data_IF_534693871387
#
_entry.id   IF_534693871387
#
_cell.length_a   1.000
_cell.length_b   1.000
_cell.length_c   1.000
_cell.angle_alpha   90.00
_cell.angle_beta   90.00
_cell.angle_gamma   90.00
#
_symmetry.space_group_name_H-M   'P 1'
#
loop_
_entity.id
_entity.type
_entity.pdbx_description
1 polymer ?
#
# COMPACT_ATOMS: atom_id res chain seq x y z
N UNK A 1 18.12 10.21 -20.19
CA UNK A 1 17.18 10.92 -19.10
C UNK A 1 17.28 11.49 -18.06
N UNK A 2 17.87 11.12 -16.93
CA UNK A 2 18.60 11.71 -16.13
C UNK A 2 19.22 12.97 -16.19
N UNK A 3 19.93 13.06 -17.20
CA UNK A 3 20.35 14.74 -17.76
C UNK A 3 18.97 15.82 -17.96
N UNK A 4 18.05 15.47 -18.24
CA UNK A 4 16.59 15.86 -18.35
C UNK A 4 16.45 16.52 -17.33
N UNK A 5 17.21 16.15 -15.66
CA UNK A 5 16.42 16.58 -14.15
C UNK A 5 17.14 17.31 -13.41
N UNK A 6 16.84 18.32 -12.70
CA UNK A 6 17.93 18.50 -11.47
C UNK A 6 16.95 18.05 -10.61
N UNK A 7 17.71 17.67 -9.24
CA UNK A 7 17.40 17.14 -8.37
C UNK A 7 17.74 17.90 -7.08
N UNK A 8 16.38 17.95 -6.36
CA UNK A 8 16.37 19.65 -5.45
C UNK A 8 16.53 18.94 -3.58
N UNK A 9 16.78 19.89 -3.01
CA UNK A 9 17.03 19.33 -1.58
C UNK A 9 15.98 18.56 -0.64
N UNK A 10 15.08 18.72 -1.27
CA UNK A 10 13.73 17.82 -1.28
C UNK A 10 14.13 16.08 -1.76
N UNK A 11 14.88 16.16 -2.23
CA UNK A 11 15.22 14.63 -2.67
C UNK A 11 16.43 14.37 -1.56
N UNK A 12 17.40 15.21 -1.24
CA UNK A 12 18.54 14.60 -0.51
C UNK A 12 17.65 14.35 1.55
N UNK A 13 16.57 15.12 1.64
CA UNK A 13 15.51 15.53 3.14
C UNK A 13 14.72 13.72 2.29
N UNK A 14 14.65 13.15 1.48
CA UNK A 14 13.86 12.17 1.29
C UNK A 14 14.53 11.29 1.53
N UNK A 15 16.12 11.20 1.19
CA UNK A 15 16.97 10.23 1.40
C UNK A 15 17.24 9.84 2.60
N UNK A 16 17.38 11.09 3.38
CA UNK A 16 17.22 10.56 4.90
C UNK A 16 16.39 10.13 5.99
N UNK A 17 15.16 10.66 5.07
CA UNK A 17 14.06 10.35 5.91
C UNK A 17 13.96 8.66 5.36
N UNK A 18 13.96 8.28 4.47
CA UNK A 18 14.24 7.04 4.36
C UNK A 18 15.00 6.07 4.58
N UNK A 19 16.00 6.79 5.05
CA UNK A 19 17.20 5.84 6.06
C UNK A 19 16.50 5.48 7.48
N UNK A 20 15.88 6.61 8.19
CA UNK A 20 15.19 6.96 9.28
C UNK A 20 14.39 5.86 9.24
N UNK A 21 13.46 5.59 8.57
CA UNK A 21 12.45 5.37 8.28
C UNK A 21 12.97 3.18 8.30
N UNK A 22 13.86 2.84 7.39
CA UNK A 22 14.74 1.47 7.31
C UNK A 22 14.77 1.54 8.34
N UNK A 23 15.40 1.86 8.93
CA UNK A 23 16.08 1.98 10.44
C UNK A 23 15.21 1.36 11.77
N UNK A 24 14.14 1.97 11.72
CA UNK A 24 12.85 1.86 12.91
C UNK A 24 12.04 0.82 12.15
N UNK A 25 12.41 0.16 11.06
CA UNK A 25 11.42 -0.43 10.19
C UNK A 25 12.27 -1.57 11.17
N UNK A 26 13.77 -1.74 10.54
CA UNK A 26 14.38 -3.29 10.99
C UNK A 26 14.66 -3.21 12.52
N UNK A 27 14.73 -1.95 13.55
CA UNK A 27 14.89 -2.29 14.98
C UNK A 27 13.86 -2.85 15.52
N UNK A 28 12.05 -1.86 15.38
CA UNK A 28 11.17 -1.74 15.99
C UNK A 28 10.30 -2.18 15.23
N UNK A 29 9.59 -1.75 14.07
CA UNK A 29 8.59 -2.82 13.46
C UNK A 29 9.19 -4.28 13.29
N UNK A 30 9.99 -4.59 13.03
CA UNK A 30 10.22 -6.05 12.86
C UNK A 30 10.98 -6.38 13.79
N UNK A 31 12.04 -5.69 14.78
CA UNK A 31 12.97 -6.59 15.91
C UNK A 31 12.49 -6.27 16.97
N UNK A 32 11.52 -5.26 17.77
CA UNK A 32 10.69 -4.99 18.82
C UNK A 32 11.39 -3.92 19.85
N UNK A 33 12.80 -3.43 19.17
CA UNK A 33 12.96 -2.55 20.10
C UNK A 33 12.16 -1.22 20.13
N UNK A 34 12.22 -0.70 21.04
CA UNK A 34 11.52 0.71 21.95
C UNK A 34 11.13 1.68 20.33
N UNK A 35 10.49 2.19 20.20
CA UNK A 35 10.11 3.45 19.05
C UNK A 35 11.30 4.75 19.64
N UNK A 36 10.70 4.95 20.71
CA UNK A 36 11.17 6.20 21.12
C UNK A 36 12.46 6.20 21.63
N UNK A 37 13.30 7.22 20.94
CA UNK A 37 14.84 6.89 21.12
C UNK A 37 15.33 5.89 19.79
N UNK A 38 14.65 6.00 19.00
CA UNK A 38 15.74 4.95 18.21
C UNK A 38 16.51 5.37 17.09
N UNK A 39 15.34 6.64 16.41
CA UNK A 39 16.19 7.61 14.95
C UNK A 39 16.43 9.09 15.16
N UNK A 40 16.38 9.60 16.53
CA UNK A 40 16.52 10.99 16.89
C UNK A 40 15.30 12.08 16.42
N UNK A 41 13.85 11.24 15.48
CA UNK A 41 13.01 12.46 14.76
C UNK A 41 11.99 11.97 15.85
N UNK A 42 11.21 13.28 16.57
CA UNK A 42 10.12 12.84 17.28
C UNK A 42 8.97 12.25 16.78
N UNK A 43 8.82 12.88 14.87
CA UNK A 43 7.33 12.16 14.66
C UNK A 43 7.59 10.96 14.13
N UNK A 44 8.70 10.62 13.27
CA UNK A 44 8.94 8.97 13.91
C UNK A 44 8.99 8.08 14.43
N UNK A 45 9.41 8.55 15.03
CA UNK A 45 9.13 7.85 17.01
C UNK A 45 8.12 7.50 17.25
N UNK A 46 6.88 8.59 17.48
CA UNK A 46 5.79 8.93 18.03
C UNK A 46 4.67 8.40 16.54
N UNK A 47 4.81 8.59 15.59
CA UNK A 47 3.92 8.04 14.45
C UNK A 47 3.86 6.48 13.38
N UNK A 48 3.18 5.63 13.63
CA UNK A 48 3.74 4.53 13.35
C UNK A 48 3.59 4.60 11.54
N UNK A 49 3.05 5.53 10.54
CA UNK A 49 3.07 5.74 9.47
C UNK A 49 4.34 6.14 8.81
N UNK A 50 5.32 6.04 9.55
CA UNK A 50 6.77 6.22 9.14
C UNK A 50 7.84 5.27 9.43
N UNK A 51 7.14 4.30 9.50
CA UNK A 51 7.96 3.32 10.38
C UNK A 51 8.40 2.22 9.55
N UNK A 52 8.12 2.24 8.10
CA UNK A 52 8.29 1.48 7.14
C UNK A 52 9.02 1.22 6.05
N UNK A 53 9.33 0.79 5.63
CA UNK A 53 10.15 1.32 3.88
C UNK A 53 9.63 -0.31 2.77
N UNK A 54 9.39 -0.81 3.52
CA UNK A 54 9.40 -2.36 2.41
C UNK A 54 7.54 -2.12 2.83
N UNK A 55 7.05 -2.65 1.59
CA UNK A 55 5.27 -2.11 1.60
C UNK A 55 4.42 -3.55 2.59
N UNK A 56 4.78 -4.98 2.03
CA UNK A 56 4.60 -5.88 2.73
C UNK A 56 4.40 -5.43 4.33
N UNK A 57 5.58 -4.94 4.88
CA UNK A 57 5.42 -5.01 6.23
C UNK A 57 5.04 -3.64 6.59
N UNK A 58 3.96 -2.48 5.93
CA UNK A 58 3.08 -1.67 6.14
C UNK A 58 1.82 -1.94 6.73
N UNK A 59 1.37 -1.48 7.35
CA UNK A 59 -0.30 -1.42 8.02
C UNK A 59 -1.04 -2.23 7.38
N UNK A 60 -1.23 -1.62 6.39
CA UNK A 60 -2.29 -1.75 5.30
C UNK A 60 -2.06 -3.31 4.45
N UNK A 61 -0.76 -4.13 4.58
CA UNK A 61 -0.49 -5.66 4.59
C UNK A 61 -0.91 -6.80 5.58
N UNK A 62 -0.75 -6.11 7.03
CA UNK A 62 -1.27 -7.17 7.56
C UNK A 62 -1.90 -8.42 7.46
N UNK A 63 -3.03 -7.83 6.71
CA UNK A 63 -3.82 -9.30 7.06
C UNK A 63 -3.82 -9.95 6.17
N UNK A 64 -2.72 -9.82 4.72
CA UNK A 64 -1.85 -10.56 3.79
C UNK A 64 -1.11 -11.39 4.52
N UNK A 65 -0.31 -10.37 5.10
CA UNK A 65 0.87 -11.44 5.74
C UNK A 65 0.53 -12.29 6.98
N UNK A 66 -0.42 -11.76 7.75
CA UNK A 66 -1.23 -12.87 8.57
C UNK A 66 -1.57 -14.10 7.61
N UNK A 67 -2.81 -14.49 7.07
CA UNK A 67 -3.00 -15.24 5.78
C UNK A 67 -1.56 -15.91 5.03
N UNK A 68 -0.80 -15.08 4.76
CA UNK A 68 0.51 -15.61 3.98
C UNK A 68 1.58 -16.36 4.64
N UNK A 69 1.37 -15.69 5.80
CA UNK A 69 2.79 -16.54 6.50
C UNK A 69 2.45 -17.17 7.98
N UNK A 70 1.09 -17.16 8.34
CA UNK A 70 0.35 -17.73 9.59
C UNK A 70 1.02 -17.21 10.58
N UNK A 71 1.44 -18.26 11.11
CA UNK A 71 2.59 -18.11 12.77
C UNK A 71 4.40 -17.89 12.58
N UNK A 72 4.45 -17.69 10.87
CA UNK A 72 5.75 -16.94 11.00
C UNK A 72 5.27 -16.09 10.47
N UNK A 73 4.46 -15.18 10.44
CA UNK A 73 4.32 -13.35 10.22
C UNK A 73 5.50 -12.89 10.54
N UNK A 74 5.78 -12.04 10.33
CA UNK A 74 7.02 -10.81 10.35
C UNK A 74 7.16 -10.30 11.94
N UNK A 75 5.78 -10.17 12.15
CA UNK A 75 5.16 -9.27 13.52
C UNK A 75 4.40 -10.21 14.64
N UNK A 76 4.93 -11.69 14.28
CA UNK A 76 3.77 -12.67 15.78
C UNK A 76 4.59 -12.14 16.81
N UNK A 77 5.91 -11.75 17.06
CA UNK A 77 5.85 -11.28 18.48
C UNK A 77 5.26 -9.98 18.99
N UNK A 78 4.37 -9.72 18.63
CA UNK A 78 3.46 -8.16 18.60
C UNK A 78 2.29 -8.74 19.01
N UNK A 79 1.65 -9.77 19.17
CA UNK A 79 0.07 -10.21 18.95
C UNK A 79 -0.08 -10.70 20.06
N UNK A 80 -1.68 -10.34 20.55
CA UNK A 80 -2.24 -11.32 21.73
C UNK A 80 -2.53 -12.51 21.34
N UNK A 81 -2.62 -13.24 22.53
CA UNK A 81 -2.56 -14.59 22.06
C UNK A 81 -4.13 -14.96 21.32
N UNK A 82 -5.00 -14.43 21.16
CA UNK A 82 -6.26 -14.49 20.75
C UNK A 82 -5.91 -13.94 19.39
N UNK A 83 -4.95 -13.16 18.86
CA UNK A 83 -4.26 -13.16 16.91
C UNK A 83 -3.47 -14.27 17.19
N UNK A 84 -2.55 -14.53 17.57
CA UNK A 84 -2.02 -15.88 17.73
C UNK A 84 -2.46 -17.32 17.47
N UNK A 85 -3.82 -17.22 17.78
CA UNK A 85 -4.97 -18.54 17.97
C UNK A 85 -5.60 -18.70 16.16
N UNK A 86 -5.75 -17.34 16.15
CA UNK A 86 -6.51 -16.64 14.61
C UNK A 86 -5.71 -17.27 13.60
N UNK A 87 -4.28 -17.08 13.57
CA UNK A 87 -3.31 -17.08 12.76
C UNK A 87 -2.56 -18.41 12.39
N UNK A 88 -2.76 -19.44 14.07
CA UNK A 88 -2.70 -20.74 13.52
C UNK A 88 -3.61 -21.62 12.78
N UNK A 89 -5.08 -20.91 12.76
CA UNK A 89 -6.12 -21.45 12.31
C UNK A 89 -5.80 -21.16 10.97
N UNK A 90 -4.57 -20.23 9.91
CA UNK A 90 -4.28 -20.15 8.51
C UNK A 90 -2.89 -21.05 7.87
N UNK A 91 -2.64 -21.71 8.70
CA UNK A 91 -1.61 -22.43 8.53
C UNK A 91 -1.50 -23.53 7.50
N UNK A 92 -2.69 -23.59 7.50
CA UNK A 92 -3.23 -24.93 6.11
C UNK A 92 -3.56 -24.47 4.58
N UNK A 93 -3.05 -22.96 4.65
CA UNK A 93 -3.93 -21.83 3.77
C UNK A 93 -3.16 -22.52 2.54
N UNK A 94 -1.10 -22.20 2.93
CA UNK A 94 -0.79 -22.66 1.48
C UNK A 94 -0.45 -23.98 0.79
N UNK A 95 -1.33 -24.90 1.46
CA UNK A 95 -1.30 -26.31 1.06
C UNK A 95 -3.07 -26.50 0.57
N UNK A 96 -3.37 -25.76 0.74
CA UNK A 96 -4.96 -25.86 -0.03
C UNK A 96 -5.50 -24.77 -0.86
N UNK A 97 -5.06 -23.46 -0.99
CA UNK A 97 -5.29 -22.53 -2.07
C UNK A 97 -4.10 -22.74 -3.19
N UNK A 98 -4.57 -22.32 -4.26
CA UNK A 98 -3.95 -22.64 -5.50
C UNK A 98 -3.34 -20.80 -6.04
N UNK A 99 -2.61 -20.78 -6.85
CA UNK A 99 -2.20 -19.43 -7.19
C UNK A 99 -3.40 -18.38 -7.51
N UNK A 100 -4.69 -19.27 -7.46
CA UNK A 100 -5.65 -18.44 -8.37
C UNK A 100 -6.59 -17.66 -6.98
N UNK A 101 -6.83 -18.70 -5.89
CA UNK A 101 -7.25 -18.56 -4.74
C UNK A 101 -6.04 -17.26 -4.32
N UNK A 102 -5.11 -17.33 -4.43
CA UNK A 102 -4.49 -16.35 -3.51
C UNK A 102 -4.19 -14.89 -4.65
N UNK A 103 -4.56 -14.92 -5.58
CA UNK A 103 -4.50 -13.64 -6.94
C UNK A 103 -6.13 -13.24 -6.18
N UNK A 104 -7.05 -14.00 -6.17
CA UNK A 104 -8.65 -13.17 -5.66
C UNK A 104 -8.36 -12.83 -4.26
N UNK A 105 -8.03 -13.36 -3.44
CA UNK A 105 -7.39 -13.00 -1.95
C UNK A 105 -6.56 -11.82 -2.01
N UNK A 106 -5.93 -11.60 -3.04
CA UNK A 106 -5.24 -10.03 -2.61
C UNK A 106 -5.94 -9.01 -3.55
N UNK A 107 -6.54 -9.23 -4.89
CA UNK A 107 -7.69 -8.20 -5.48
C UNK A 107 -9.05 -8.14 -4.40
N UNK A 108 -9.41 -9.19 -3.60
CA UNK A 108 -10.50 -8.95 -2.26
C UNK A 108 -10.14 -7.91 -1.43
N UNK A 109 -8.77 -7.96 -0.82
CA UNK A 109 -8.64 -7.29 0.08
C UNK A 109 -7.87 -5.64 -0.33
N UNK A 110 -7.23 -5.43 -1.68
CA UNK A 110 -7.34 -4.54 -2.52
C UNK A 110 -8.95 -3.75 -3.02
N UNK A 111 -9.75 -4.50 -2.76
CA UNK A 111 -11.24 -3.70 -3.36
C UNK A 111 -11.91 -3.49 -1.89
N UNK A 112 -11.63 -4.23 -0.81
CA UNK A 112 -12.65 -4.37 0.14
C UNK A 112 -11.89 -3.92 1.39
N UNK A 113 -11.03 -3.90 2.03
CA UNK A 113 -10.16 -4.12 3.60
C UNK A 113 -8.60 -3.48 3.13
N UNK A 114 -8.03 -3.12 2.33
CA UNK A 114 -6.63 -2.56 2.78
C UNK A 114 -6.61 -1.08 2.60
N UNK A 115 -7.85 -0.11 3.15
CA UNK A 115 -7.77 1.12 3.60
C UNK A 115 -6.30 1.64 4.68
N UNK A 116 -5.77 2.50 4.06
CA UNK A 116 -4.92 2.90 5.36
C UNK A 116 -5.31 3.64 6.31
N UNK A 117 -5.94 3.04 7.29
CA UNK A 117 -6.80 3.59 8.47
C UNK A 117 -5.87 4.65 9.29
N UNK A 118 -4.66 4.46 9.54
CA UNK A 118 -3.79 4.84 10.84
C UNK A 118 -4.25 4.77 11.91
N UNK A 119 -4.76 3.81 12.37
CA UNK A 119 -5.70 3.20 13.33
C UNK A 119 -4.78 1.91 13.85
N UNK A 120 -5.37 1.41 14.87
CA UNK A 120 -4.76 -0.05 15.91
C UNK A 120 -5.08 -1.30 14.37
N UNK A 121 -6.14 -0.80 13.61
CA UNK A 121 -6.74 -2.14 13.20
C UNK A 121 -6.46 -1.98 11.73
N UNK A 122 -5.04 -1.37 11.16
CA UNK A 122 -4.69 -1.05 10.07
C UNK A 122 -4.40 -2.62 9.15
N UNK A 123 -4.80 -2.53 7.93
CA UNK A 123 -5.06 -3.51 7.26
C UNK A 123 -6.13 -5.19 7.83
N UNK A 124 -6.77 -4.66 8.90
CA UNK A 124 -7.57 -5.80 9.07
C UNK A 124 -9.42 -4.64 9.34
N UNK A 125 -9.51 -3.58 9.26
CA UNK A 125 -10.51 -3.01 8.80
C UNK A 125 -11.91 -3.40 7.80
N UNK A 126 -12.62 -3.86 8.29
CA UNK A 126 -13.71 -4.16 7.57
C UNK A 126 -13.35 -5.11 6.38
N UNK A 127 -12.06 -6.10 6.90
CA UNK A 127 -11.72 -6.93 5.71
C UNK A 127 -12.59 -8.69 5.99
N UNK A 128 -12.83 -8.97 5.35
CA UNK A 128 -13.73 -10.24 5.19
C UNK A 128 -13.04 -11.39 5.77
N UNK A 129 -11.40 -10.92 5.01
CA UNK A 129 -10.63 -12.18 4.82
C UNK A 129 -10.36 -13.39 5.15
N UNK A 130 -10.32 -13.31 7.39
CA UNK A 130 -10.79 -13.79 8.02
C UNK A 130 -11.95 -14.88 7.67
N UNK A 131 -13.31 -14.75 7.11
CA UNK A 131 -13.56 -15.72 7.05
C UNK A 131 -13.74 -16.30 5.25
N UNK A 132 -13.25 -15.59 4.51
CA UNK A 132 -12.57 -16.44 3.25
C UNK A 132 -11.67 -17.22 3.32
N UNK A 133 -11.08 -17.19 4.38
CA UNK A 133 -9.96 -18.06 4.65
C UNK A 133 -10.48 -19.65 5.36
N UNK A 134 -11.64 -19.21 5.93
CA UNK A 134 -12.56 -21.10 6.29
C UNK A 134 -12.80 -21.73 4.85
N UNK A 135 -12.82 -21.39 3.68
CA UNK A 135 -13.14 -21.42 2.14
C UNK A 135 -11.89 -21.72 1.45
N UNK A 136 -12.40 -23.25 0.67
CA UNK A 136 -11.42 -24.16 -0.30
C UNK A 136 -11.27 -23.26 -1.33
N UNK A 137 -12.53 -22.60 -2.42
CA UNK A 137 -12.18 -22.66 -3.51
C UNK A 137 -12.52 -20.94 -3.57
N UNK A 138 -11.97 -20.34 -4.17
CA UNK A 138 -12.29 -18.77 -4.87
C UNK A 138 -13.97 -18.80 -5.48
N UNK A 139 -14.80 -19.72 -5.87
CA UNK A 139 -16.02 -20.19 -5.89
C UNK A 139 -16.68 -20.14 -4.51
N UNK A 140 -16.68 -21.15 -3.93
CA UNK A 140 -17.03 -20.86 -2.57
C UNK A 140 -16.81 -19.36 -1.97
N UNK A 141 -15.41 -18.87 -1.97
CA UNK A 141 -15.87 -16.73 -1.45
C UNK A 141 -16.59 -16.51 -2.28
N UNK A 142 -16.91 -16.10 -3.19
CA UNK A 142 -17.89 -15.15 -4.66
C UNK A 142 -18.98 -15.79 -3.46
N UNK A 143 -19.50 -17.22 -3.43
CA UNK A 143 -20.90 -17.37 -2.81
C UNK A 143 -21.38 -16.93 -1.64
N UNK A 144 -19.68 -16.61 -0.35
CA UNK A 144 -20.07 -15.85 0.35
C UNK A 144 -20.18 -14.71 0.52
N UNK A 145 -19.39 -13.99 -0.35
CA UNK A 145 -19.43 -12.14 -0.74
C UNK A 145 -21.08 -12.19 -1.00
N UNK A 146 -21.37 -12.95 -2.05
CA UNK A 146 -23.28 -12.54 -2.51
C UNK A 146 -23.96 -12.22 -1.31
N UNK A 147 -23.77 -13.09 -0.36
CA UNK A 147 -24.66 -13.38 0.95
C UNK A 147 -24.58 -12.50 1.78
N UNK A 148 -23.22 -11.89 2.10
CA UNK A 148 -22.36 -11.44 3.31
C UNK A 148 -23.07 -10.02 3.17
N UNK A 149 -23.91 -9.72 4.35
CA UNK A 149 -24.56 -7.91 4.78
C UNK A 149 -23.88 -7.28 5.33
N UNK A 150 -23.15 -7.46 5.79
CA UNK A 150 -21.97 -6.54 6.56
C UNK A 150 -21.60 -5.61 5.84
N UNK A 151 -20.68 -4.25 6.62
CA UNK A 151 -19.90 -3.74 5.78
C UNK A 151 -18.34 -4.16 5.21
N UNK A 152 -17.96 -4.32 3.96
CA UNK A 152 -16.65 -4.59 3.53
C UNK A 152 -16.23 -3.88 2.42
N UNK A 153 -16.97 -2.16 2.94
CA UNK A 153 -16.21 -1.42 1.83
C UNK A 153 -15.83 -0.28 2.85
N UNK A 154 -14.63 0.76 2.80
CA UNK A 154 -14.48 1.87 3.26
C UNK A 154 -13.93 2.61 1.81
N UNK A 155 -13.52 3.88 2.37
CA UNK A 155 -13.54 5.03 1.92
C UNK A 155 -12.48 5.77 2.18
N UNK A 156 -11.91 5.10 3.45
CA UNK A 156 -11.02 5.52 4.78
C UNK A 156 -9.74 4.85 4.13
N UNK A 157 -9.18 6.08 3.26
CA UNK A 157 -7.34 5.55 2.44
C UNK A 157 -7.42 4.92 0.99
N UNK A 158 -8.45 4.47 0.79
CA UNK A 158 -8.74 3.72 -0.16
C UNK A 158 -9.94 4.67 -1.13
N UNK A 159 -9.84 4.30 -2.35
CA UNK A 159 -10.81 4.52 -3.43
C UNK A 159 -11.77 3.55 -3.38
N UNK A 160 -13.00 3.59 -3.16
CA UNK A 160 -13.95 2.60 -3.49
C UNK A 160 -13.66 2.31 -5.89
N UNK A 161 -13.63 1.26 -6.35
CA UNK A 161 -13.78 0.98 -7.31
C UNK A 161 -15.09 1.38 -7.81
N UNK A 162 -15.41 2.21 -9.16
CA UNK A 162 -16.45 2.75 -9.44
C UNK A 162 -17.26 1.16 -10.40
N UNK A 163 -17.52 0.34 -9.35
CA UNK A 163 -18.28 -1.34 -10.01
C UNK A 163 -19.48 -1.43 -10.66
N UNK A 164 -19.87 -1.80 -11.54
CA UNK A 164 -21.09 -2.19 -12.08
C UNK A 164 -22.08 -1.33 -11.45
N UNK A 165 -23.80 -1.32 -12.18
CA UNK A 165 -24.64 -1.17 -11.65
C UNK A 165 -25.06 -2.37 -10.72
N UNK A 166 -25.85 -2.26 -9.80
CA UNK A 166 -26.29 -3.72 -9.23
C UNK A 166 -27.26 -4.02 -10.19
N UNK A 167 -27.75 -5.64 -10.29
CA UNK A 167 -28.63 -5.63 -11.32
C UNK A 167 -29.45 -7.43 -10.14
N UNK A 168 -30.54 -7.55 -10.77
CA UNK A 168 -31.16 -9.24 -10.44
C UNK A 168 -30.10 -9.82 -9.85
N UNK A 169 -30.61 -10.58 -8.87
CA UNK A 169 -30.19 -11.29 -7.90
C UNK A 169 -28.59 -10.46 -6.86
N UNK A 170 -28.24 -9.13 -6.85
CA UNK A 170 -27.27 -8.41 -6.61
C UNK A 170 -27.79 -7.32 -5.71
N UNK A 171 -27.39 -7.42 -4.78
CA UNK A 171 -28.03 -6.16 -3.62
C UNK A 171 -27.20 -4.91 -4.07
N UNK A 172 -25.47 -5.21 -4.29
CA UNK A 172 -24.74 -3.96 -5.02
C UNK A 172 -24.07 -4.35 -5.99
N UNK A 173 -23.41 -3.19 -6.43
CA UNK A 173 -22.39 -3.31 -7.70
C UNK A 173 -21.00 -4.03 -7.42
N UNK A 174 -20.62 -3.79 -6.18
CA UNK A 174 -19.43 -4.77 -5.93
C UNK A 174 -20.04 -6.29 -5.62
N UNK A 175 -20.91 -6.78 -5.16
CA UNK A 175 -21.27 -7.72 -5.38
C UNK A 175 -21.51 -8.41 -6.70
N UNK A 176 -22.26 -7.48 -7.47
CA UNK A 176 -21.67 -8.05 -9.11
C UNK A 176 -20.76 -8.11 -9.98
N UNK A 177 -19.57 -7.45 -9.48
CA UNK A 177 -18.41 -7.55 -9.33
C UNK A 177 -17.52 -8.95 -9.10
N UNK A 178 -17.80 -8.97 -7.70
CA UNK A 178 -17.29 -10.44 -7.77
C UNK A 178 -17.85 -11.37 -8.25
N UNK A 179 -19.54 -11.98 -8.29
CA UNK A 179 -20.24 -12.31 -8.85
C UNK A 179 -19.76 -12.84 -9.84
N UNK A 180 -19.67 -12.06 -11.40
CA UNK A 180 -19.82 -12.48 -12.34
C UNK A 180 -18.25 -12.01 -13.20
N UNK A 181 -17.21 -11.48 -12.30
CA UNK A 181 -15.96 -10.77 -13.64
C UNK A 181 -14.94 -10.93 -12.55
N UNK A 182 -14.96 -11.21 -10.93
CA UNK A 182 -13.45 -11.65 -10.39
C UNK A 182 -12.66 -12.72 -11.20
N UNK A 183 -14.08 -14.03 -10.73
CA UNK A 183 -12.88 -15.38 -10.83
C UNK A 183 -12.48 -14.85 -12.64
N UNK A 184 -13.08 -14.47 -13.30
CA UNK A 184 -12.68 -14.72 -14.52
C UNK A 184 -11.77 -13.37 -14.82
N UNK A 185 -11.72 -12.76 -13.89
CA UNK A 185 -10.82 -11.97 -14.34
C UNK A 185 -9.33 -12.34 -13.76
N UNK A 186 -9.36 -12.95 -12.64
CA UNK A 186 -8.13 -13.88 -11.93
C UNK A 186 -7.51 -14.86 -12.84
N UNK A 187 -8.59 -15.61 -13.50
CA UNK A 187 -7.75 -16.52 -14.20
C UNK A 187 -7.74 -16.02 -15.68
N UNK A 188 -8.01 -14.84 -15.79
CA UNK A 188 -7.57 -14.48 -17.78
C UNK A 188 -5.53 -13.87 -17.00
N UNK A 189 -5.64 -13.49 -16.42
CA UNK A 189 -4.68 -12.85 -14.81
C UNK A 189 -3.45 -13.58 -15.37
N UNK A 190 -3.54 -14.86 -14.47
CA UNK A 190 -3.05 -15.90 -14.80
C UNK A 190 -2.42 -16.52 -15.55
N UNK A 191 -2.90 -16.81 -16.84
CA UNK A 191 -2.92 -17.08 -18.17
C UNK A 191 -2.21 -15.91 -18.74
N UNK A 192 -2.49 -14.47 -18.73
CA UNK A 192 -1.29 -13.19 -19.40
C UNK A 192 0.08 -13.55 -18.53
N UNK A 193 0.10 -13.78 -17.45
CA UNK A 193 1.47 -13.68 -16.31
C UNK A 193 2.19 -15.38 -17.00
N UNK A 194 1.40 -16.64 -16.73
CA UNK A 194 2.07 -17.50 -17.33
C UNK A 194 2.74 -17.36 -18.76
N UNK A 195 1.85 -16.97 -20.07
CA UNK A 195 2.50 -16.60 -21.11
C UNK A 195 3.66 -15.66 -21.31
N UNK A 196 3.59 -14.69 -20.26
CA UNK A 196 5.06 -13.34 -20.35
C UNK A 196 6.49 -14.20 -19.85
N UNK A 197 6.04 -15.25 -18.47
CA UNK A 197 6.80 -15.73 -17.92
C UNK A 197 7.69 -17.08 -19.02
N UNK A 198 7.29 -17.19 -20.30
CA UNK A 198 7.89 -18.06 -20.74
C UNK A 198 9.29 -17.71 -21.27
N UNK A 199 9.42 -16.42 -21.00
CA UNK A 199 10.59 -15.53 -21.57
C UNK A 199 11.09 -14.47 -20.57
N UNK A 200 10.44 -14.20 -19.58
CA UNK A 200 10.52 -13.40 -18.65
C UNK A 200 10.04 -13.01 -17.17
N UNK A 201 10.49 -12.50 -16.24
CA UNK A 201 8.87 -11.77 -15.37
C UNK A 201 8.21 -10.88 -16.30
N UNK A 202 7.03 -10.90 -15.67
CA UNK A 202 5.79 -10.28 -15.99
C UNK A 202 5.78 -9.00 -15.15
N UNK A 203 5.86 -7.34 -15.95
CA UNK A 203 6.07 -6.11 -15.11
C UNK A 203 5.11 -5.38 -14.65
N UNK A 204 4.68 -4.73 -13.56
CA UNK A 204 3.74 -4.62 -12.83
C UNK A 204 2.57 -3.71 -13.38
N UNK A 205 3.51 -2.38 -14.41
CA UNK A 205 2.41 -2.22 -15.31
C UNK A 205 1.46 -2.93 -16.38
N UNK A 206 2.46 -4.11 -17.10
CA UNK A 206 1.69 -4.58 -17.85
C UNK A 206 0.57 -5.21 -17.52
N UNK A 207 0.71 -6.12 -16.28
CA UNK A 207 -0.30 -6.52 -15.92
C UNK A 207 -1.71 -5.64 -15.25
N UNK A 208 -1.11 -4.58 -14.47
CA UNK A 208 -2.02 -3.44 -14.50
C UNK A 208 -3.12 -2.95 -15.93
N UNK A 209 -2.37 -2.83 -16.93
CA UNK A 209 -2.72 -2.91 -18.11
C UNK A 209 -3.65 -3.10 -18.60
N UNK A 210 -3.72 -4.52 -18.64
CA UNK A 210 -4.29 -6.04 -19.21
C UNK A 210 -5.71 -5.61 -18.18
N UNK A 211 -5.42 -5.86 -17.00
CA UNK A 211 -6.47 -6.06 -16.15
C UNK A 211 -7.68 -4.57 -16.59
N UNK A 212 -7.01 -3.36 -16.55
CA UNK A 212 -7.76 -2.41 -16.79
C UNK A 212 -8.51 -2.43 -18.36
N UNK A 213 -7.48 -3.17 -19.42
CA UNK A 213 -8.14 -3.32 -20.45
C UNK A 213 -9.66 -4.26 -20.87
N UNK A 214 -8.83 -5.37 -19.79
CA UNK A 214 -10.27 -6.35 -19.83
C UNK A 214 -11.54 -5.65 -18.97
N UNK A 215 -11.26 -5.24 -17.98
CA UNK A 215 -12.25 -4.10 -17.42
C UNK A 215 -13.43 -3.42 -18.83
N UNK A 216 -12.64 -2.65 -19.37
CA UNK A 216 -13.09 -1.55 -20.67
C UNK A 216 -13.84 -2.62 -21.85
N UNK A 217 -13.55 -3.66 -22.33
CA UNK A 217 -13.96 -4.60 -23.73
C UNK A 217 -15.31 -5.03 -22.79
N UNK A 218 -15.65 -4.87 -20.99
CA UNK A 218 -16.79 -5.54 -20.50
C UNK A 218 -17.53 -4.46 -20.14
N UNK A 219 -17.16 -3.13 -20.74
CA UNK A 219 -18.00 -2.04 -20.45
C UNK A 219 -17.56 -1.76 -19.06
N UNK A 220 -16.68 -1.57 -18.19
CA UNK A 220 -16.21 -1.23 -17.12
C UNK A 220 -15.33 -0.42 -16.67
N UNK A 221 -15.60 0.63 -15.71
CA UNK A 221 -14.12 1.26 -15.10
C UNK A 221 -13.12 0.58 -14.99
N UNK A 222 -12.23 1.12 -15.66
CA UNK A 222 -10.85 0.90 -14.96
C UNK A 222 -10.21 1.33 -13.33
N UNK A 223 -10.19 0.21 -12.67
CA UNK A 223 -9.18 0.55 -11.73
C UNK A 223 -7.95 0.19 -11.08
N UNK A 224 -7.72 1.29 -11.55
CA UNK A 224 -6.12 1.64 -11.60
C UNK A 224 -5.57 1.62 -10.67
N UNK A 225 -6.01 2.03 -9.69
CA UNK A 225 -5.68 1.97 -8.46
C UNK A 225 -5.29 0.90 -7.53
N UNK A 226 -6.70 0.05 -7.54
CA UNK A 226 -6.69 -1.09 -6.46
C UNK A 226 -5.64 -2.28 -7.30
N UNK A 227 -6.04 -2.27 -8.72
CA UNK A 227 -5.04 -3.11 -9.98
C UNK A 227 -3.89 -2.72 -9.53
N UNK A 228 -3.20 -1.88 -9.57
CA UNK A 228 -1.81 -1.51 -9.07
C UNK A 228 -1.68 -2.04 -7.64
N UNK A 229 -2.21 -2.04 -6.56
CA UNK A 229 -2.08 -2.24 -5.04
C UNK A 229 -1.98 -3.86 -5.32
N UNK A 230 -2.82 -4.54 -6.01
CA UNK A 230 -3.66 -6.17 -6.09
C UNK A 230 -1.78 -6.83 -6.97
N UNK A 231 -1.19 -5.73 -7.94
CA UNK A 231 -0.18 -6.58 -8.46
C UNK A 231 1.06 -6.10 -7.93
N UNK A 232 1.29 -5.12 -7.24
CA UNK A 232 2.57 -5.10 -6.06
C UNK A 232 2.61 -6.11 -4.68
N UNK A 233 1.02 -6.85 -4.88
CA UNK A 233 1.22 -7.69 -3.90
C UNK A 233 1.76 -9.13 -4.45
N UNK A 234 1.55 -9.38 -5.81
CA UNK A 234 1.52 -10.25 -6.92
C UNK A 234 3.69 -10.41 -6.65
N UNK A 235 4.03 -8.99 -6.96
CA UNK A 235 5.39 -8.58 -6.41
C UNK A 235 5.81 -9.07 -5.37
N UNK A 236 5.36 -8.70 -4.11
CA UNK A 236 5.68 -9.09 -2.84
C UNK A 236 5.82 -10.76 -2.48
N UNK A 237 4.81 -11.42 -3.20
CA UNK A 237 4.39 -12.83 -2.54
C UNK A 237 4.87 -13.45 -3.42
N UNK A 238 5.19 -13.27 -4.87
CA UNK A 238 4.83 -13.71 -6.54
C UNK A 238 6.39 -13.59 -7.39
N UNK A 239 7.17 -13.33 -6.07
CA UNK A 239 8.69 -12.85 -6.91
C UNK A 239 9.32 -13.56 -7.90
N UNK A 240 9.31 -14.64 -8.27
CA UNK A 240 9.64 -15.41 -9.34
C UNK A 240 8.75 -15.04 -10.54
N UNK A 241 7.58 -14.16 -10.80
CA UNK A 241 6.30 -14.48 -11.49
C UNK A 241 6.22 -13.12 -11.88
N UNK A 242 6.52 -11.86 -11.16
CA UNK A 242 6.34 -10.61 -11.25
C UNK A 242 7.88 -10.04 -11.22
N UNK A 243 8.39 -9.03 -11.56
CA UNK A 243 9.40 -8.41 -11.66
C UNK A 243 9.05 -6.81 -10.52
N UNK A 244 9.64 -7.42 -9.18
CA UNK A 244 9.75 -6.31 -7.85
C UNK A 244 10.60 -5.27 -8.09
N UNK A 245 11.60 -5.24 -9.26
CA UNK A 245 12.52 -3.92 -9.98
C UNK A 245 11.48 -3.06 -10.92
N UNK A 246 10.40 -3.73 -11.51
CA UNK A 246 9.88 -3.02 -12.57
C UNK A 246 8.89 -1.58 -12.13
N UNK A 247 8.64 -0.64 -12.35
CA UNK A 247 7.77 0.05 -12.38
C UNK A 247 6.50 0.01 -12.10
N UNK A 248 5.43 0.50 -11.34
CA UNK A 248 4.18 0.83 -11.19
C UNK A 248 3.77 2.07 -11.55
N UNK A 249 2.44 2.18 -11.40
CA UNK A 249 1.47 3.68 -11.36
C UNK A 249 1.84 3.76 -10.11
N UNK A 250 1.94 5.49 -10.15
CA UNK A 250 2.25 6.23 -8.85
C UNK A 250 0.83 6.75 -8.76
N UNK A 251 0.78 6.21 -7.07
CA UNK A 251 -0.25 7.59 -6.50
C UNK A 251 -0.01 8.92 -6.32
N UNK A 252 -1.02 9.76 -6.21
CA UNK A 252 -1.20 11.30 -6.23
C UNK A 252 0.08 12.13 -5.18
N UNK A 253 0.14 11.06 -4.15
CA UNK A 253 0.98 11.49 -3.41
C UNK A 253 2.32 11.60 -3.42
N UNK A 254 2.77 10.33 -3.66
CA UNK A 254 3.85 9.84 -4.72
C UNK A 254 4.24 11.13 -5.60
N UNK A 255 3.70 11.51 -6.47
CA UNK A 255 3.57 12.29 -7.67
C UNK A 255 3.80 13.79 -7.18
N UNK A 256 3.21 14.15 -5.78
CA UNK A 256 3.12 15.09 -5.63
C UNK A 256 4.74 15.32 -5.09
N UNK A 257 5.08 14.35 -3.89
CA UNK A 257 6.77 14.23 -3.57
C UNK A 257 7.61 14.52 -4.57
N UNK A 258 7.16 13.31 -5.87
CA UNK A 258 8.43 13.51 -6.98
C UNK A 258 8.43 14.74 -7.47
N UNK A 259 7.26 15.88 -7.65
CA UNK A 259 6.82 17.19 -8.00
C UNK A 259 8.09 18.39 -7.11
N UNK A 260 8.11 17.54 -6.05
CA UNK A 260 9.45 18.44 -4.81
C UNK A 260 10.45 18.04 -5.08
N UNK A 261 11.25 16.49 -5.47
CA UNK A 261 11.77 16.00 -5.38
C UNK A 261 13.06 16.53 -6.79
N UNK A 262 12.66 16.56 -7.88
CA UNK A 262 13.40 17.38 -9.04
C UNK A 262 12.59 18.43 -10.12
N UNK A 263 13.49 19.38 -10.84
CA UNK A 263 13.04 20.20 -11.77
C UNK A 263 12.97 19.56 -13.13
N UNK A 264 12.55 19.92 -14.32
CA UNK A 264 12.80 19.51 -15.17
C UNK A 264 13.98 20.56 -15.92
N UNK A 265 15.09 20.17 -16.22
CA UNK A 265 16.10 20.80 -17.21
C UNK A 265 15.76 21.03 -18.73
N UNK A 266 14.96 20.13 -18.96
CA UNK A 266 14.50 20.09 -20.66
C UNK A 266 13.10 19.28 -20.79
N UNK A 267 12.60 19.30 -22.24
CA UNK A 267 11.22 18.57 -22.31
C UNK A 267 11.55 17.23 -22.06
N UNK A 268 10.82 16.71 -20.95
CA UNK A 268 10.04 15.52 -20.26
C UNK A 268 8.39 15.26 -20.36
N UNK A 269 7.87 14.24 -20.86
CA UNK A 269 6.58 13.34 -20.55
C UNK A 269 6.18 13.74 -18.72
N UNK A 270 5.40 13.95 -18.21
CA UNK A 270 5.05 13.63 -16.89
C UNK A 270 6.03 11.96 -16.71
N UNK A 271 4.70 11.11 -17.35
CA UNK A 271 5.05 9.55 -16.78
C UNK A 271 6.77 9.36 -16.94
N UNK A 272 7.69 9.70 -17.89
CA UNK A 272 9.36 9.88 -17.91
C UNK A 272 9.72 10.58 -16.68
N UNK A 273 9.21 11.67 -16.35
CA UNK A 273 9.88 12.54 -15.42
C UNK A 273 9.75 11.36 -14.35
N UNK A 274 8.70 10.87 -13.80
CA UNK A 274 8.28 9.99 -12.75
C UNK A 274 9.58 8.93 -12.44
N UNK A 275 9.79 8.35 -13.54
CA UNK A 275 10.32 6.92 -14.03
C UNK A 275 11.96 7.42 -13.73
N UNK A 276 12.35 8.63 -14.01
CA UNK A 276 13.57 9.07 -13.93
C UNK A 276 13.92 9.28 -12.57
N UNK A 277 12.90 9.97 -11.69
CA UNK A 277 13.01 9.99 -9.87
C UNK A 277 13.15 8.80 -9.48
N UNK A 278 12.14 8.09 -9.87
CA UNK A 278 11.56 6.51 -9.13
C UNK A 278 13.70 5.89 -9.45
N UNK A 279 13.81 5.66 -10.50
CA UNK A 279 14.67 5.18 -10.80
C UNK A 279 16.35 5.77 -10.02
N UNK A 280 16.23 6.95 -9.70
CA UNK A 280 17.02 7.19 -8.89
C UNK A 280 17.05 6.96 -7.54
N UNK A 281 15.98 7.42 -6.81
CA UNK A 281 15.43 6.99 -5.39
C UNK A 281 15.89 5.57 -5.57
N UNK A 282 15.62 4.60 -6.20
CA UNK A 282 15.91 3.01 -6.14
C UNK A 282 17.43 2.72 -6.12
N UNK A 283 18.37 3.59 -6.80
CA UNK A 283 19.69 3.97 -7.09
C UNK A 283 20.18 4.15 -5.28
N UNK A 284 19.68 5.63 -4.78
CA UNK A 284 19.88 5.83 -3.24
C UNK A 284 19.65 5.04 -2.05
N UNK A 285 18.50 5.19 -2.65
CA UNK A 285 17.85 3.85 -1.25
C UNK A 285 18.18 2.36 -1.36
N UNK A 286 18.03 1.78 -2.77
CA UNK A 286 18.13 0.48 -2.62
C UNK A 286 16.87 -0.02 -2.72
N UNK A 287 15.71 0.25 -2.58
CA UNK A 287 14.46 -0.09 -2.25
C UNK A 287 13.79 -0.30 -3.77
N UNK A 288 12.69 -1.05 -3.95
CA UNK A 288 11.90 -1.56 -4.91
C UNK A 288 10.89 -0.08 -5.29
N UNK A 289 10.31 -0.05 -7.09
CA UNK A 289 9.54 0.64 -7.50
C UNK A 289 8.12 0.79 -6.04
N UNK A 290 7.96 -0.30 -5.80
CA UNK A 290 6.54 -0.79 -4.98
C UNK A 290 6.58 -0.36 -3.95
N UNK A 291 8.02 -0.24 -3.42
CA UNK A 291 7.90 0.04 -1.94
C UNK A 291 8.58 1.33 -1.66
N UNK A 292 9.06 2.32 -2.56
CA UNK A 292 9.49 3.52 -2.87
C UNK A 292 7.73 4.53 -3.38
N UNK A 293 7.19 3.97 -3.61
CA UNK A 293 6.23 4.61 -4.14
C UNK A 293 5.18 4.78 -2.72
N UNK A 294 5.27 3.70 -2.09
CA UNK A 294 4.66 3.78 -0.65
C UNK A 294 5.14 5.13 0.49
N UNK A 295 6.62 4.79 0.34
CA UNK A 295 7.77 5.68 1.32
C UNK A 295 7.41 7.10 0.54
N UNK A 296 7.41 7.51 -0.74
CA UNK A 296 7.20 8.66 -0.96
C UNK A 296 6.09 9.50 -0.97
N UNK A 297 4.59 8.67 -0.64
CA UNK A 297 3.81 8.93 -0.08
C UNK A 297 3.69 9.30 1.49
N UNK A 298 4.41 9.06 2.11
CA UNK A 298 4.46 8.79 3.74
C UNK A 298 5.47 10.14 3.42
N UNK A 299 6.52 10.37 3.01
CA UNK A 299 7.80 11.55 2.67
C UNK A 299 6.94 12.79 2.82
N UNK A 300 5.78 12.90 1.87
CA UNK A 300 4.94 14.48 1.87
C UNK A 300 4.18 14.34 3.21
N UNK A 301 3.64 13.91 3.71
CA UNK A 301 3.22 13.49 4.86
C UNK A 301 3.94 14.00 6.21
N UNK A 302 5.48 13.49 5.97
CA UNK A 302 6.64 13.64 7.25
C UNK A 302 6.84 15.11 6.99
N UNK A 303 7.41 15.30 5.51
CA UNK A 303 7.42 17.30 5.54
C UNK A 303 6.69 17.87 5.79
N UNK A 304 5.48 18.10 5.67
CA UNK A 304 4.04 18.50 6.27
C UNK A 304 3.87 18.08 7.62
N UNK A 305 4.85 17.06 8.68
CA UNK A 305 4.69 16.98 9.80
C UNK A 305 3.33 16.49 10.51
N UNK A 306 3.16 15.82 9.71
CA UNK A 306 1.18 15.62 9.63
C UNK A 306 1.25 14.59 10.75
N UNK A 307 0.60 14.44 11.54
CA UNK A 307 -0.05 13.36 13.06
C UNK A 307 -1.47 13.32 12.01
N UNK A 308 -1.67 11.98 12.09
CA UNK A 308 -3.37 11.41 11.80
C UNK A 308 -4.43 12.14 13.14
N UNK A 309 -5.25 12.77 12.43
CA UNK A 309 -6.38 12.85 12.83
C UNK A 309 -7.46 11.80 12.98
N UNK A 310 -7.45 10.38 13.47
CA UNK A 310 -8.57 9.42 13.04
C UNK A 310 -9.51 9.21 13.85
N UNK A 311 -10.80 8.29 13.41
CA UNK A 311 -11.65 8.23 14.11
C UNK A 311 -11.39 7.20 15.90
N UNK A 312 -10.55 6.87 16.18
CA UNK A 312 -9.81 6.13 17.42
C UNK A 312 -9.11 6.89 18.10
N UNK A 313 -8.62 8.17 17.32
CA UNK A 313 -8.04 9.25 18.32
C UNK A 313 -6.20 8.79 18.45
N UNK A 314 -5.97 7.69 17.94
CA UNK A 314 -4.81 7.19 18.12
C UNK A 314 -3.57 8.09 18.76
N UNK A 315 -3.68 8.98 17.95
CA UNK A 315 -2.20 10.18 18.29
C UNK A 315 -2.97 11.46 19.26
N UNK A 316 -3.70 10.76 19.77
CA UNK A 316 -4.33 12.33 20.71
C UNK A 316 -3.62 12.31 22.01
N UNK A 317 -3.13 11.79 22.12
CA UNK A 317 -2.14 11.90 23.72
C UNK A 317 -1.14 12.83 23.28
N UNK A 318 -0.52 12.78 22.25
CA UNK A 318 0.53 13.64 21.21
C UNK A 318 0.60 14.87 21.71
N UNK A 319 1.47 15.43 22.16
CA UNK A 319 1.53 16.73 22.12
C UNK A 319 2.31 17.45 20.98
N UNK A 320 1.30 17.50 20.29
CA UNK A 320 1.43 18.24 18.67
C UNK A 320 2.81 19.78 18.53
N UNK A 321 2.53 20.37 19.60
CA UNK A 321 3.58 21.37 19.75
C UNK A 321 4.76 21.14 19.88
N UNK A 322 5.11 19.55 20.60
CA UNK A 322 6.71 19.09 20.57
C UNK A 322 7.39 18.27 19.90
N UNK A 323 6.47 17.43 19.33
CA UNK A 323 6.91 16.39 18.26
C UNK A 323 6.82 16.85 17.01
N UNK A 324 7.99 16.93 16.41
CA UNK A 324 8.46 17.67 14.99
C UNK A 324 9.25 16.40 14.29
N UNK A 325 9.71 16.32 12.84
CA UNK A 325 10.32 15.92 12.09
C UNK A 325 11.56 16.70 12.20
N UNK A 326 12.57 16.40 11.99
CA UNK A 326 13.77 16.47 11.43
C UNK A 326 14.30 16.92 10.28
N UNK A 327 13.47 17.24 9.25
CA UNK A 327 13.45 17.42 7.79
C UNK A 327 14.70 18.64 7.27
N UNK A 328 14.96 18.38 6.68
CA UNK A 328 16.28 19.92 6.79
C UNK A 328 15.47 20.81 5.65
N UNK A 329 14.62 20.55 5.45
CA UNK A 329 13.26 21.82 4.59
C UNK A 329 12.62 22.05 5.62
N UNK A 330 13.13 23.61 6.02
CA UNK A 330 12.62 24.27 7.30
C UNK A 330 11.72 25.49 6.89
N UNK A 331 11.24 25.30 5.45
CA UNK A 331 10.14 26.33 4.95
C UNK A 331 9.45 25.73 3.86
N UNK A 332 8.92 24.79 4.40
CA UNK A 332 7.67 24.34 3.64
C UNK A 332 6.94 24.91 3.49
N UNK A 333 5.29 24.99 2.22
CA UNK A 333 4.63 25.44 2.29
C UNK A 333 3.38 25.27 3.05
N UNK A 334 3.06 23.79 3.27
CA UNK A 334 2.02 23.01 3.85
C UNK A 334 2.10 22.55 5.36
N UNK A 335 0.95 22.24 5.92
CA UNK A 335 1.27 21.27 6.70
C UNK A 335 1.36 22.16 8.36
N UNK A 336 2.12 21.76 9.10
CA UNK A 336 2.24 21.93 10.68
C UNK A 336 4.09 22.33 10.65
N UNK A 337 4.33 23.85 10.69
CA UNK A 337 5.47 24.00 10.29
C UNK A 337 5.79 24.95 11.53
N UNK A 338 7.21 24.45 12.11
CA UNK A 338 7.55 25.22 12.98
C UNK A 338 7.65 26.50 12.93
N UNK A 339 7.84 27.52 11.63
CA UNK A 339 8.00 28.61 11.46
C UNK A 339 6.48 29.26 10.99
N UNK A 340 5.60 28.43 10.89
CA UNK A 340 4.08 29.17 11.47
C UNK A 340 3.77 29.20 13.31
N UNK A 341 4.19 28.16 14.00
CA UNK A 341 3.94 28.70 15.01
C UNK A 341 3.75 30.32 15.90
N UNK A 342 2.64 30.70 16.62
CA UNK A 342 2.23 31.99 16.88
C UNK A 342 2.46 32.70 15.52
N UNK A 343 2.05 32.28 14.43
CA UNK A 343 1.21 33.27 13.28
C UNK A 343 0.17 32.73 13.08
N UNK A 344 -0.64 34.01 12.29
CA UNK A 344 -1.85 33.89 11.76
C UNK A 344 -2.03 32.77 10.69
N UNK A 345 -0.65 32.02 10.39
CA UNK A 345 -0.67 31.17 9.81
C UNK A 345 -0.72 29.79 9.87
N UNK A 346 -0.90 29.48 11.46
CA UNK A 346 -0.89 28.25 12.25
C UNK A 346 -2.35 27.36 12.32
N UNK A 347 -2.41 27.41 11.29
CA UNK A 347 -4.08 26.17 11.17
C UNK A 347 -3.80 24.72 11.47
N UNK A 348 -4.45 24.43 12.67
CA UNK A 348 -4.47 23.18 13.29
C UNK A 348 -5.57 22.31 12.17
#
# INVERSE_FOLDING_TARGET
>A
MRDKVEFTDYFKDFILYAAKAKKVQNECNLGGAPYVGSCGDDLIENVTIYDTVERKHAGFQNMLQDLWFADSAPKYYKWTKEHQARNESFKHLQDTWSRREWLFIFLAHRITGSGASFEVDHGYRNTILPELAKLKTAEEMVEWIKRYEGVMYTSVGNQIPAFPKPRDGYKTGGKVYFGEYALNLVDDVWKFVDEINKDRKALIREIVDFMCTWNRERGMKAFHFQYTATVADLADYYVDLVDEASHMYYGKNAQEAMDLFATKKARINKAQFYDVVMEEAKIKTGGFPKDLEDVMCDYIRFVENYIPDNREKTYASLDRTKIWNTSIITNHPKGRQKWMLGTQNWKW
#
